data_IF_323057610395
#
_entry.id   IF_323057610395
#
_cell.length_a   1.000
_cell.length_b   1.000
_cell.length_c   1.000
_cell.angle_alpha   90.00
_cell.angle_beta   90.00
_cell.angle_gamma   90.00
#
_symmetry.space_group_name_H-M   'P 1'
#
loop_
_entity.id
_entity.type
_entity.pdbx_description
1 polymer ?
#
# COMPACT_ATOMS: atom_id res chain seq x y z
N UNK A 1 9.55 8.70 20.45
CA UNK A 1 10.33 8.03 19.36
C UNK A 1 9.30 7.53 18.40
N UNK A 2 9.42 7.75 17.45
CA UNK A 2 8.67 6.90 16.37
C UNK A 2 9.61 6.12 15.58
N UNK A 3 9.43 4.96 15.00
CA UNK A 3 10.15 4.08 14.08
C UNK A 3 10.68 5.18 12.72
N UNK A 4 11.00 5.32 11.65
CA UNK A 4 11.24 5.65 10.51
C UNK A 4 11.01 4.64 9.63
N UNK A 5 10.36 5.20 8.53
CA UNK A 5 9.67 4.76 7.94
C UNK A 5 10.76 3.29 7.00
N UNK A 6 12.10 3.68 6.82
CA UNK A 6 12.96 3.07 6.18
C UNK A 6 12.99 1.74 7.37
N UNK A 7 12.89 1.70 8.45
CA UNK A 7 13.34 0.35 9.36
C UNK A 7 11.90 -0.29 9.54
N UNK A 8 10.72 0.07 9.19
CA UNK A 8 9.66 -0.59 8.31
C UNK A 8 10.08 -1.71 7.80
N UNK A 9 10.94 -1.27 6.86
CA UNK A 9 11.00 -2.19 5.85
C UNK A 9 11.92 -3.10 5.84
N UNK A 10 12.77 -3.03 6.48
CA UNK A 10 13.96 -4.14 7.16
C UNK A 10 13.39 -5.41 7.42
N UNK A 11 12.01 -5.64 7.65
CA UNK A 11 11.49 -6.93 7.63
C UNK A 11 11.04 -7.52 6.57
N UNK A 12 10.76 -8.67 6.65
CA UNK A 12 10.78 -10.04 5.79
C UNK A 12 9.31 -9.68 5.01
N UNK A 13 8.37 -9.39 5.83
CA UNK A 13 7.05 -9.45 5.66
C UNK A 13 6.23 -8.21 6.41
N UNK A 14 5.81 -7.13 5.58
CA UNK A 14 4.90 -5.72 6.32
C UNK A 14 3.19 -6.42 5.65
N UNK A 15 2.93 -6.00 7.04
CA UNK A 15 1.15 -5.88 6.79
C UNK A 15 0.81 -4.47 7.33
N UNK A 16 -0.15 -3.78 6.25
CA UNK A 16 -0.49 -2.55 6.67
C UNK A 16 -1.93 -3.04 6.41
N UNK A 17 -3.19 -2.33 8.00
CA UNK A 17 -4.20 -2.46 8.43
C UNK A 17 -4.61 -1.16 8.46
N UNK A 18 -5.60 -0.96 7.24
CA UNK A 18 -6.32 0.19 7.63
C UNK A 18 -7.62 0.09 6.91
N UNK A 19 -8.84 0.87 8.03
CA UNK A 19 -10.31 0.85 8.27
C UNK A 19 -10.56 2.34 8.32
N UNK A 20 -11.44 2.15 7.38
CA UNK A 20 -12.66 3.60 7.21
C UNK A 20 -12.04 4.85 6.36
N UNK A 21 -13.38 5.35 6.10
CA UNK A 21 -13.21 6.71 4.79
C UNK A 21 -11.90 7.28 4.72
N UNK A 22 -11.43 7.63 5.86
CA UNK A 22 -10.12 8.44 6.17
C UNK A 22 -8.78 7.78 5.68
N UNK A 23 -8.73 7.01 5.42
CA UNK A 23 -7.95 5.79 4.64
C UNK A 23 -7.98 5.62 3.02
N UNK A 24 -9.25 5.91 2.41
CA UNK A 24 -9.43 5.36 1.54
C UNK A 24 -8.35 6.54 0.21
N UNK A 25 -8.26 7.44 0.20
CA UNK A 25 -7.48 8.47 -0.58
C UNK A 25 -6.06 7.81 0.07
N UNK A 26 -4.90 8.22 0.82
CA UNK A 26 -3.67 7.35 1.10
C UNK A 26 -3.49 6.39 0.46
N UNK A 27 -4.24 5.40 1.27
CA UNK A 27 -4.36 3.79 0.41
C UNK A 27 -4.18 3.67 -0.96
N UNK A 28 -4.92 4.19 -1.85
CA UNK A 28 -5.22 4.23 -3.26
C UNK A 28 -4.36 5.25 -3.62
N UNK A 29 -3.88 6.20 -3.33
CA UNK A 29 -2.58 7.11 -3.81
C UNK A 29 -1.34 6.14 -3.61
N UNK A 30 -1.27 5.61 -2.38
CA UNK A 30 0.19 4.59 -2.06
C UNK A 30 0.31 3.51 -3.08
N UNK A 31 -0.68 2.76 -3.87
CA UNK A 31 -0.72 1.94 -4.84
C UNK A 31 -1.37 1.97 -6.23
N UNK A 32 -2.01 3.30 -6.28
CA UNK A 32 -2.40 3.77 -7.67
C UNK A 32 -1.32 4.30 -8.42
N UNK A 33 -0.06 5.03 -7.36
CA UNK A 33 0.53 6.65 -7.99
C UNK A 33 2.10 6.19 -7.62
N UNK A 34 2.82 6.68 -8.41
CA UNK A 34 4.44 6.45 -8.01
C UNK A 34 4.62 6.53 -6.72
N UNK A 35 6.10 6.20 -6.28
CA UNK A 35 6.17 6.64 -4.59
C UNK A 35 6.74 7.68 -4.42
N UNK A 36 6.55 8.13 -3.60
CA UNK A 36 6.74 9.72 -2.76
C UNK A 36 6.73 9.68 -1.55
N UNK A 37 7.78 11.38 -1.08
CA UNK A 37 8.09 11.40 0.22
C UNK A 37 6.74 12.04 0.84
N UNK A 38 5.45 12.62 0.03
CA UNK A 38 4.84 13.48 0.65
C UNK A 38 3.52 11.93 1.29
N UNK A 39 3.63 10.72 0.68
CA UNK A 39 2.85 9.17 1.13
C UNK A 39 3.72 8.54 1.17
N UNK A 40 4.09 8.45 2.63
CA UNK A 40 5.98 7.48 3.17
C UNK A 40 5.37 6.08 2.56
N UNK A 41 3.93 5.56 2.77
CA UNK A 41 3.70 4.64 2.77
C UNK A 41 3.38 4.35 1.10
N UNK A 42 3.67 5.01 0.16
CA UNK A 42 4.32 4.87 -1.37
C UNK A 42 5.48 4.12 -1.41
N UNK A 43 6.48 3.94 -0.52
CA UNK A 43 7.75 3.29 -0.33
C UNK A 43 7.06 2.20 -0.45
N UNK A 44 6.37 1.81 0.01
CA UNK A 44 6.06 -0.29 -0.15
C UNK A 44 6.19 -0.49 -0.97
N UNK A 45 5.85 0.26 -2.10
CA UNK A 45 6.11 -0.54 -3.71
C UNK A 45 7.38 -0.69 -4.02
N UNK A 46 8.10 0.52 -3.39
CA UNK A 46 9.46 -0.15 -3.53
C UNK A 46 10.27 -1.33 -3.24
N UNK A 47 9.61 -1.19 -1.83
CA UNK A 47 10.44 -2.57 -0.71
C UNK A 47 9.44 -3.88 -1.70
N UNK A 48 8.18 -3.80 -2.10
CA UNK A 48 8.04 -5.34 -2.69
C UNK A 48 8.49 -5.27 -4.03
N UNK A 49 9.17 -4.21 -5.02
CA UNK A 49 9.99 -4.55 -6.28
C UNK A 49 11.38 -5.09 -5.77
N UNK A 50 12.03 -4.37 -4.53
CA UNK A 50 13.17 -5.34 -3.82
C UNK A 50 13.03 -6.70 -3.30
N UNK A 51 11.55 -7.60 -3.37
CA UNK A 51 11.29 -8.59 -2.98
C UNK A 51 11.05 -9.16 -1.63
N UNK A 52 11.07 -7.93 -0.83
CA UNK A 52 9.47 -7.55 0.26
C UNK A 52 8.45 -7.98 0.12
N UNK A 53 7.76 -8.76 0.94
CA UNK A 53 6.45 -9.10 0.94
C UNK A 53 5.29 -8.01 2.02
N UNK A 54 4.66 -7.37 1.03
CA UNK A 54 3.84 -6.27 1.44
C UNK A 54 2.46 -6.90 1.42
N UNK A 55 1.54 -6.57 2.16
CA UNK A 55 0.18 -7.13 2.36
C UNK A 55 -0.76 -6.10 2.85
N UNK A 56 -1.57 -5.63 2.07
CA UNK A 56 -2.74 -4.57 2.75
C UNK A 56 -3.96 -5.58 2.97
N UNK A 57 -4.25 -4.76 4.38
CA UNK A 57 -5.55 -5.65 4.66
C UNK A 57 -6.49 -4.44 5.35
N UNK A 58 -7.67 -4.43 4.27
CA UNK A 58 -8.38 -3.49 3.84
C UNK A 58 -10.06 -3.89 4.32
N UNK A 59 -10.85 -2.41 4.89
CA UNK A 59 -12.10 -2.59 4.60
C UNK A 59 -12.87 -2.02 3.49
N UNK A 60 -13.78 -2.79 3.13
CA UNK A 60 -14.60 -2.32 2.10
C UNK A 60 -14.64 -0.77 1.52
N UNK A 61 -14.93 -0.20 2.39
CA UNK A 61 -14.93 1.47 1.94
C UNK A 61 -13.41 1.96 2.27
N UNK A 62 -12.57 1.55 2.76
CA UNK A 62 -10.51 1.75 2.80
C UNK A 62 -10.40 1.41 1.50
N UNK A 63 -10.43 0.39 0.92
CA UNK A 63 -10.25 -0.43 -0.34
C UNK A 63 -11.07 -0.03 -2.02
N UNK A 64 -12.02 0.71 -1.62
CA UNK A 64 -13.12 1.53 -2.86
C UNK A 64 -12.42 1.42 -3.88
N UNK A 65 -11.25 2.95 -3.68
CA UNK A 65 -10.40 3.33 -5.09
C UNK A 65 -9.85 2.16 -5.32
N UNK A 66 -9.44 0.95 -4.94
CA UNK A 66 -8.62 0.50 -5.53
C UNK A 66 -9.69 -0.80 -6.23
N UNK A 67 -10.30 -1.12 -5.66
CA UNK A 67 -11.62 -2.22 -6.22
C UNK A 67 -12.11 -1.34 -7.69
N UNK A 68 -12.35 0.14 -7.82
CA UNK A 68 -12.42 0.94 -9.48
C UNK A 68 -11.29 0.67 -9.97
N UNK A 69 -10.32 0.22 -9.51
CA UNK A 69 -8.73 1.09 -10.45
C UNK A 69 -8.02 -0.46 -10.73
N UNK A 70 -9.16 -1.49 -10.85
CA UNK A 70 -8.00 -3.15 -10.60
C UNK A 70 -7.40 -3.23 -11.89
N UNK A 71 -7.30 -2.68 -12.78
CA UNK A 71 -6.58 -2.74 -14.70
C UNK A 71 -5.30 -2.24 -13.82
N UNK A 72 -4.85 -1.20 -13.09
CA UNK A 72 -4.22 -0.02 -13.08
C UNK A 72 -2.73 -0.80 -11.76
N UNK A 73 -3.92 -1.92 -10.61
CA UNK A 73 -3.16 -2.94 -9.99
C UNK A 73 -2.78 -3.84 -10.49
N UNK A 74 -3.17 -4.33 -11.53
CA UNK A 74 -2.84 -5.46 -12.42
C UNK A 74 -1.22 -5.17 -12.81
N UNK A 75 -1.03 -3.75 -13.71
CA UNK A 75 -0.17 -3.38 -14.63
C UNK A 75 0.98 -3.21 -13.18
N UNK A 76 0.56 -2.73 -12.32
CA UNK A 76 1.70 -2.97 -11.26
C UNK A 76 2.18 -4.40 -10.13
N UNK A 77 1.19 -5.27 -10.83
CA UNK A 77 1.67 -6.16 -10.25
C UNK A 77 0.98 -6.86 -8.89
N UNK A 78 0.08 -5.65 -8.37
CA UNK A 78 -0.78 -6.01 -7.39
C UNK A 78 -1.63 -7.02 -7.36
N UNK A 79 -1.79 -8.37 -6.54
CA UNK A 79 -2.56 -8.89 -6.19
C UNK A 79 -3.81 -8.65 -5.19
N UNK A 80 -4.72 -9.08 -5.67
CA UNK A 80 -6.06 -8.01 -4.89
C UNK A 80 -6.67 -9.58 -4.82
N UNK A 81 -7.14 -9.74 -3.32
CA UNK A 81 -8.02 -10.94 -2.63
C UNK A 81 -9.34 -9.97 -1.67
N UNK A 82 -10.07 -11.01 -2.31
CA UNK A 82 -11.46 -10.24 -1.70
C UNK A 82 -12.25 -11.28 -0.58
#
# INVERSE_FOLDING_TARGET
MSMGAELVYEAKTVILLANGARKTEPVAESLLKDPTADVPISYGQIYSQNGGNLIYVLDTIAGRELLANKEILKQKEIELEI
#
